data_IF_825496753254
#
_entry.id   IF_825496753254
#
_cell.length_a   1.000
_cell.length_b   1.000
_cell.length_c   1.000
_cell.angle_alpha   90.00
_cell.angle_beta   90.00
_cell.angle_gamma   90.00
#
_symmetry.space_group_name_H-M   'P 1'
#
loop_
_entity.id
_entity.type
_entity.pdbx_description
1 polymer ?
#
# COMPACT_ATOMS: atom_id res chain seq x y z
N UNK A 1 -2.77 -32.12 -26.16
CA UNK A 1 -2.52 -31.23 -25.03
C UNK A 1 -1.83 -30.33 -25.66
N UNK A 2 -2.14 -29.33 -26.29
CA UNK A 2 -1.63 -28.14 -26.94
C UNK A 2 -0.64 -27.09 -26.04
N UNK A 3 0.63 -27.22 -26.11
CA UNK A 3 1.35 -26.39 -25.49
C UNK A 3 1.05 -24.74 -25.64
N UNK A 4 -0.12 -24.54 -24.41
CA UNK A 4 -0.77 -23.10 -24.44
C UNK A 4 1.20 -22.21 -24.48
N UNK A 5 1.42 -21.40 -24.97
CA UNK A 5 2.42 -20.51 -25.20
C UNK A 5 2.34 -19.63 -23.82
N UNK A 6 3.03 -19.78 -22.55
CA UNK A 6 2.73 -19.02 -21.34
C UNK A 6 3.20 -17.89 -21.89
N UNK A 7 2.11 -16.98 -21.78
CA UNK A 7 2.39 -15.57 -21.74
C UNK A 7 3.32 -14.97 -21.39
N UNK A 8 4.30 -14.48 -21.59
CA UNK A 8 5.34 -13.61 -21.07
C UNK A 8 5.14 -12.30 -20.24
N UNK A 9 5.02 -11.75 -19.28
CA UNK A 9 5.14 -11.21 -18.16
C UNK A 9 5.68 -9.60 -19.65
N UNK A 10 4.74 -9.11 -19.32
CA UNK A 10 4.64 -7.26 -20.20
C UNK A 10 5.41 -6.68 -19.29
N UNK A 11 7.06 -6.64 -18.66
CA UNK A 11 7.55 -5.98 -17.91
C UNK A 11 7.56 -4.11 -18.20
N UNK A 12 7.72 -3.81 -19.12
CA UNK A 12 7.61 -2.30 -19.49
C UNK A 12 6.27 -1.95 -19.22
N UNK A 13 4.98 -2.70 -19.02
CA UNK A 13 3.75 -1.88 -18.32
C UNK A 13 3.96 -2.34 -17.22
N UNK A 14 4.50 -3.01 -16.32
CA UNK A 14 4.35 -3.34 -15.11
C UNK A 14 5.25 -2.15 -14.16
N UNK A 15 6.52 -2.11 -14.97
CA UNK A 15 7.33 -1.08 -14.37
C UNK A 15 6.81 -0.09 -14.17
N UNK A 16 6.33 0.14 -15.20
CA UNK A 16 5.48 1.94 -15.75
C UNK A 16 4.37 1.90 -14.59
N UNK A 17 2.99 0.24 -14.35
CA UNK A 17 2.25 0.98 -13.53
C UNK A 17 3.06 0.73 -11.66
N UNK A 18 3.74 -0.03 -12.03
CA UNK A 18 4.76 0.24 -10.23
C UNK A 18 4.76 1.39 -10.10
N UNK A 19 4.88 2.47 -10.79
CA UNK A 19 5.16 4.35 -10.49
C UNK A 19 4.14 4.07 -9.66
N UNK A 20 2.82 4.27 -10.08
CA UNK A 20 1.58 4.81 -9.68
C UNK A 20 1.70 3.85 -7.95
N UNK A 21 1.83 2.98 -7.82
CA UNK A 21 1.67 1.75 -6.67
C UNK A 21 2.42 2.53 -5.33
N UNK A 22 3.64 3.19 -6.17
CA UNK A 22 4.62 4.20 -5.25
C UNK A 22 4.12 5.27 -4.78
N UNK A 23 3.37 5.71 -5.67
CA UNK A 23 3.17 6.78 -5.44
C UNK A 23 2.25 7.11 -4.22
N UNK A 24 1.29 6.02 -4.84
CA UNK A 24 0.28 5.84 -3.50
C UNK A 24 0.50 5.20 -1.70
N UNK A 25 1.60 4.85 -1.77
CA UNK A 25 2.71 4.66 -0.48
C UNK A 25 2.94 6.04 -0.12
N UNK A 26 3.18 6.40 -0.94
CA UNK A 26 4.27 8.23 -0.57
C UNK A 26 3.68 9.30 0.49
N UNK A 27 2.19 8.96 -0.64
CA UNK A 27 1.44 9.78 -0.03
C UNK A 27 0.49 9.93 1.32
N UNK A 28 0.04 8.80 1.00
CA UNK A 28 -0.10 7.57 2.22
C UNK A 28 0.33 8.46 3.57
N UNK A 29 1.88 7.63 3.13
CA UNK A 29 2.48 7.99 4.66
C UNK A 29 3.19 9.39 4.57
N UNK A 30 3.21 10.18 3.77
CA UNK A 30 3.29 11.39 3.47
C UNK A 30 2.36 12.18 4.52
N UNK A 31 1.28 11.93 4.47
CA UNK A 31 -0.12 12.03 5.42
C UNK A 31 0.01 12.54 6.76
N UNK A 32 0.79 11.21 7.30
CA UNK A 32 1.09 11.10 8.95
C UNK A 32 1.94 11.72 9.05
N UNK A 33 3.09 12.68 8.72
CA UNK A 33 4.08 13.68 8.59
C UNK A 33 3.50 15.19 8.68
N UNK A 34 2.13 15.47 7.65
CA UNK A 34 1.91 16.55 7.39
C UNK A 34 0.73 16.87 8.44
N UNK A 35 -0.23 15.33 8.98
CA UNK A 35 -0.90 15.70 10.43
C UNK A 35 -0.88 16.34 11.34
N UNK A 36 -0.21 15.99 12.13
CA UNK A 36 0.67 17.13 13.34
C UNK A 36 0.34 18.47 12.87
N UNK A 37 1.40 18.63 11.76
CA UNK A 37 1.25 19.98 11.22
C UNK A 37 0.39 20.25 11.05
N UNK A 38 -0.63 20.55 10.74
CA UNK A 38 -2.21 20.95 10.90
C UNK A 38 -2.65 20.96 11.80
N UNK A 39 -2.74 19.87 12.62
CA UNK A 39 -3.43 20.10 13.73
C UNK A 39 -2.52 21.27 15.11
N UNK A 40 -1.49 21.46 14.75
CA UNK A 40 -0.99 22.61 15.79
C UNK A 40 -0.95 24.02 14.58
N UNK A 41 -0.46 24.22 13.95
CA UNK A 41 -1.22 25.53 12.74
C UNK A 41 -2.41 25.70 12.85
N UNK A 42 -3.59 24.81 12.64
CA UNK A 42 -5.07 25.26 12.23
C UNK A 42 -5.83 25.16 13.90
N UNK A 43 -5.00 24.95 14.91
CA UNK A 43 -5.52 24.57 16.47
C UNK A 43 -6.91 23.34 16.28
N UNK A 44 -6.43 22.53 15.69
CA UNK A 44 -7.06 21.73 15.45
C UNK A 44 -7.64 20.88 16.99
N UNK A 45 -8.96 20.44 16.86
CA UNK A 45 -9.14 19.94 18.25
C UNK A 45 -8.68 18.47 18.10
N UNK A 46 -9.03 17.77 19.00
CA UNK A 46 -8.49 15.90 18.76
C UNK A 46 -9.46 15.26 17.78
N UNK A 47 -10.91 15.62 18.14
CA UNK A 47 -11.90 14.97 16.95
C UNK A 47 -11.49 15.35 15.29
N UNK A 48 -11.11 16.28 15.22
CA UNK A 48 -10.90 16.95 13.76
C UNK A 48 -9.99 15.87 13.38
N UNK A 49 -8.43 16.28 14.19
CA UNK A 49 -7.33 15.49 13.79
C UNK A 49 -8.04 13.66 12.94
N UNK A 50 -8.61 13.22 14.26
CA UNK A 50 -9.21 11.77 13.84
C UNK A 50 -9.97 12.13 12.55
N UNK A 51 -10.86 12.54 12.63
CA UNK A 51 -11.38 12.82 11.30
C UNK A 51 -10.79 13.19 10.26
N UNK A 52 -9.25 13.49 10.02
CA UNK A 52 -8.59 13.58 8.60
C UNK A 52 -8.11 12.23 8.99
N UNK A 53 -7.94 11.23 9.28
CA UNK A 53 -7.29 9.90 9.09
C UNK A 53 -8.41 8.97 8.99
N UNK A 54 -9.21 9.34 9.75
CA UNK A 54 -10.83 8.57 9.12
C UNK A 54 -11.30 9.03 7.78
N UNK A 55 -10.84 10.09 7.76
CA UNK A 55 -11.67 10.61 5.92
C UNK A 55 -10.86 9.99 5.19
N UNK A 56 -9.37 9.85 5.03
CA UNK A 56 -8.91 9.09 3.67
C UNK A 56 -9.35 7.81 3.51
N UNK A 57 -9.67 6.84 4.86
CA UNK A 57 -9.89 5.63 4.85
C UNK A 57 -11.99 5.57 3.96
N UNK A 58 -12.40 6.31 4.91
CA UNK A 58 -13.98 6.74 4.12
C UNK A 58 -13.72 6.87 2.50
N UNK A 59 -13.09 8.18 1.86
CA UNK A 59 -13.15 8.37 1.04
C UNK A 59 -12.80 7.37 -0.13
N UNK A 60 -12.14 6.41 0.15
CA UNK A 60 -11.93 4.88 -0.70
C UNK A 60 -13.49 4.51 -0.94
N UNK A 61 -13.51 4.34 0.18
CA UNK A 61 -15.41 3.04 0.15
C UNK A 61 -16.05 4.06 -0.46
N UNK A 62 -16.22 5.56 -0.33
CA UNK A 62 -17.62 6.42 -0.62
C UNK A 62 -16.96 6.10 -2.26
N UNK A 63 -15.53 6.33 -2.97
CA UNK A 63 -15.21 6.43 -4.69
C UNK A 63 -15.81 5.18 -5.19
N UNK A 64 -15.04 3.83 -4.01
CA UNK A 64 -15.74 2.61 -4.68
C UNK A 64 -17.26 2.74 -4.80
N UNK A 65 -17.78 3.12 -4.04
CA UNK A 65 -19.15 2.77 -4.02
C UNK A 65 -19.90 3.70 -5.07
N UNK A 66 -19.32 4.79 -5.36
CA UNK A 66 -19.77 6.13 -6.60
C UNK A 66 -19.94 4.71 -7.70
N UNK A 67 -18.43 4.42 -7.60
CA UNK A 67 -18.07 3.97 -9.20
C UNK A 67 -19.21 2.75 -9.48
N UNK A 68 -19.18 1.91 -8.26
CA UNK A 68 -20.43 0.54 -8.81
C UNK A 68 -22.01 1.47 -9.13
N UNK A 69 -21.95 2.42 -8.50
CA UNK A 69 -23.37 2.76 -8.92
C UNK A 69 -23.26 3.05 -9.75
N UNK A 70 -22.12 3.94 -10.65
CA UNK A 70 -22.20 4.72 -11.79
C UNK A 70 -22.12 3.57 -12.80
N UNK A 71 -21.47 2.27 -12.34
CA UNK A 71 -21.34 1.31 -13.43
C UNK A 71 -22.74 0.45 -13.70
N UNK A 72 -23.50 1.10 -12.56
CA UNK A 72 -24.54 0.09 -12.57
C UNK A 72 -25.97 0.25 -13.13
N UNK A 73 -25.77 1.78 -12.85
CA UNK A 73 -26.43 2.66 -13.71
C UNK A 73 -26.39 2.74 -15.24
N UNK A 74 -25.12 2.65 -15.47
CA UNK A 74 -24.45 2.80 -17.33
C UNK A 74 -25.10 1.05 -17.91
N UNK A 75 -25.35 -0.06 -16.55
CA UNK A 75 -25.18 -0.81 -17.40
C UNK A 75 -24.21 -1.55 -17.94
N UNK A 76 -23.01 -1.19 -17.94
CA UNK A 76 -21.70 -1.63 -18.34
C UNK A 76 -20.30 -0.93 -17.15
N UNK A 77 -19.94 -2.00 -17.10
CA UNK A 77 -18.12 -1.50 -16.41
C UNK A 77 -17.60 -0.03 -17.14
N UNK A 78 -17.50 1.03 -16.29
CA UNK A 78 -16.96 2.18 -16.88
C UNK A 78 -15.56 2.14 -17.35
N UNK A 79 -14.97 1.16 -16.80
CA UNK A 79 -13.30 1.24 -17.05
C UNK A 79 -13.35 0.09 -18.37
N UNK A 80 -14.12 -0.54 -18.21
CA UNK A 80 -14.23 -1.50 -20.21
C UNK A 80 -14.71 -0.54 -21.33
N UNK A 81 -15.41 0.52 -20.99
CA UNK A 81 -15.57 1.56 -21.81
C UNK A 81 -14.55 2.97 -22.33
N UNK A 82 -13.97 3.23 -20.89
CA UNK A 82 -12.83 4.20 -21.01
C UNK A 82 -11.79 4.03 -21.22
N UNK A 83 -11.00 2.83 -20.90
CA UNK A 83 -9.99 1.72 -20.58
C UNK A 83 -9.65 2.49 -19.59
N UNK A 84 -8.85 0.83 -18.74
CA UNK A 84 -8.04 1.24 -17.73
C UNK A 84 -6.85 2.02 -17.29
N UNK A 85 -6.16 2.50 -18.45
CA UNK A 85 -4.94 2.98 -18.55
C UNK A 85 -5.63 4.63 -18.60
N UNK A 86 -6.50 5.05 -19.36
CA UNK A 86 -7.48 6.14 -18.72
C UNK A 86 -7.67 6.33 -17.55
N UNK A 87 -8.39 5.07 -17.81
CA UNK A 87 -9.26 5.51 -15.68
C UNK A 87 -7.87 5.65 -14.43
N UNK A 88 -6.93 5.32 -14.71
CA UNK A 88 -5.87 5.53 -14.11
C UNK A 88 -5.57 7.06 -14.41
N UNK A 89 -4.93 7.40 -15.32
CA UNK A 89 -4.45 8.87 -15.54
C UNK A 89 -5.41 9.98 -15.22
N UNK A 90 -6.96 9.56 -15.39
CA UNK A 90 -7.79 10.51 -15.04
C UNK A 90 -7.53 10.43 -13.56
N UNK A 91 -7.93 9.24 -12.28
CA UNK A 91 -7.91 8.78 -11.42
C UNK A 91 -6.67 10.16 -10.59
N UNK A 92 -5.54 10.14 -11.16
CA UNK A 92 -4.30 10.71 -10.90
C UNK A 92 -4.58 12.52 -11.29
N UNK A 93 -5.15 12.70 -11.92
CA UNK A 93 -5.70 14.18 -12.38
C UNK A 93 -6.69 14.22 -11.17
N UNK A 94 -7.21 13.72 -11.05
CA UNK A 94 -8.10 13.98 -9.73
C UNK A 94 -7.64 14.45 -8.31
N UNK A 95 -6.54 13.28 -8.09
CA UNK A 95 -5.84 13.59 -6.79
C UNK A 95 -4.81 14.36 -6.82
N UNK A 96 -4.17 14.90 -8.15
CA UNK A 96 -3.35 16.18 -8.22
C UNK A 96 -4.36 17.71 -7.83
N UNK A 97 -5.62 17.55 -8.42
CA UNK A 97 -6.56 18.92 -7.83
C UNK A 97 -6.80 18.56 -6.22
N UNK A 98 -7.15 17.43 -5.76
CA UNK A 98 -7.74 17.15 -4.37
C UNK A 98 -6.34 17.72 -3.71
N UNK A 99 -4.89 17.60 -3.75
CA UNK A 99 -3.68 17.86 -3.31
C UNK A 99 -3.53 19.08 -3.49
N UNK A 100 -3.88 20.24 -4.86
CA UNK A 100 -3.67 21.21 -4.72
C UNK A 100 -4.84 22.20 -4.14
N UNK A 101 -5.75 21.79 -3.24
CA UNK A 101 -6.69 22.05 -2.43
C UNK A 101 -6.30 22.45 -1.36
N UNK A 102 -5.01 21.87 -0.45
CA UNK A 102 -4.17 21.72 0.66
C UNK A 102 -3.42 23.13 -0.28
N UNK A 103 -3.03 23.90 -0.67
CA UNK A 103 -2.35 24.82 -1.01
C UNK A 103 -3.48 26.08 -0.64
N UNK A 104 -4.96 26.49 -0.76
CA UNK A 104 -5.56 27.33 -0.25
C UNK A 104 -6.18 26.48 0.92
N UNK A 105 -6.45 25.48 1.81
CA UNK A 105 -6.37 25.17 2.76
C UNK A 105 -5.48 25.96 4.20
N UNK A 106 -4.56 25.36 3.90
CA UNK A 106 -3.54 26.39 4.45
C UNK A 106 -3.55 27.49 4.85
N UNK A 107 -3.39 28.50 3.59
CA UNK A 107 -3.47 29.78 3.52
C UNK A 107 -4.71 30.75 4.10
N UNK A 108 -5.90 29.93 3.92
CA UNK A 108 -7.27 29.88 4.71
C UNK A 108 -7.08 29.20 6.00
N UNK A 109 -6.56 28.52 6.78
CA UNK A 109 -6.72 28.27 7.72
C UNK A 109 -7.93 27.30 7.85
N UNK A 110 -8.32 26.55 6.73
CA UNK A 110 -9.53 26.01 6.37
C UNK A 110 -9.35 24.88 7.09
N UNK A 111 -10.09 24.10 7.78
CA UNK A 111 -10.61 22.39 8.15
C UNK A 111 -11.30 21.85 7.08
N UNK A 112 -12.28 22.52 6.87
CA UNK A 112 -13.35 22.02 6.14
C UNK A 112 -12.65 22.08 4.34
N UNK A 113 -11.67 22.64 4.02
CA UNK A 113 -10.89 22.92 2.51
C UNK A 113 -9.92 21.40 2.73
N UNK A 114 -9.42 21.61 3.48
CA UNK A 114 -8.70 20.21 4.13
C UNK A 114 -9.11 18.99 4.12
N UNK A 115 -10.48 18.92 4.57
CA UNK A 115 -11.16 17.68 4.47
C UNK A 115 -11.81 17.38 3.07
N UNK A 116 -12.01 18.35 2.35
CA UNK A 116 -12.41 18.86 0.88
C UNK A 116 -11.31 17.78 -0.08
N UNK A 117 -10.03 18.59 0.24
CA UNK A 117 -8.93 18.04 -0.57
C UNK A 117 -8.27 16.21 -0.19
N UNK A 118 -8.45 16.35 1.03
CA UNK A 118 -8.77 14.15 1.26
C UNK A 118 -9.43 13.82 0.42
N UNK A 119 -11.17 14.11 0.38
CA UNK A 119 -11.73 13.25 0.21
C UNK A 119 -11.72 13.29 -1.86
N UNK A 120 -11.37 14.60 -2.02
CA UNK A 120 -10.98 14.37 -3.45
C UNK A 120 -9.72 13.53 -3.99
N UNK A 121 -8.50 13.61 -3.13
CA UNK A 121 -8.00 12.70 -3.28
C UNK A 121 -7.90 11.50 -3.26
N UNK A 122 -9.28 10.66 -2.25
CA UNK A 122 -9.65 9.81 -1.95
C UNK A 122 -10.02 9.01 -3.17
N UNK A 123 -11.15 10.01 -3.94
CA UNK A 123 -11.83 9.39 -5.02
C UNK A 123 -11.24 9.28 -6.03
N UNK A 124 -10.21 10.16 -6.09
CA UNK A 124 -8.64 9.89 -7.12
C UNK A 124 -8.35 8.18 -7.09
N UNK A 125 -7.35 8.18 -5.94
CA UNK A 125 -7.18 7.14 -5.70
C UNK A 125 -8.13 5.77 -5.15
N UNK A 126 -9.79 5.81 -5.22
CA UNK A 126 -10.47 4.81 -5.04
C UNK A 126 -10.43 4.04 -6.93
N UNK A 127 -10.39 5.27 -7.85
CA UNK A 127 -10.79 4.82 -8.75
C UNK A 127 -9.31 4.72 -9.83
N UNK A 128 -8.14 4.97 -8.93
CA UNK A 128 -6.47 4.72 -9.41
C UNK A 128 -6.37 2.71 -9.24
N UNK A 129 -7.00 2.65 -8.01
CA UNK A 129 -7.41 1.06 -7.48
C UNK A 129 -7.58 -0.02 -8.28
N UNK A 130 -9.05 0.91 -8.41
CA UNK A 130 -10.05 -0.34 -9.52
C UNK A 130 -9.52 -0.38 -10.75
N UNK A 131 -8.86 0.63 -11.50
CA UNK A 131 -8.27 0.56 -12.29
C UNK A 131 -6.92 -0.82 -12.40
N UNK A 132 -6.02 -0.33 -11.86
CA UNK A 132 -4.45 -0.59 -11.61
C UNK A 132 -4.38 -1.81 -11.62
N UNK A 133 -5.15 -2.45 -10.09
CA UNK A 133 -5.23 -3.73 -9.64
C UNK A 133 -5.31 -4.47 -10.91
N UNK A 134 -6.39 -4.65 -11.23
CA UNK A 134 -6.57 -5.62 -12.23
C UNK A 134 -5.69 -6.05 -13.49
N UNK A 135 -5.39 -4.73 -13.96
CA UNK A 135 -4.27 -4.16 -15.21
C UNK A 135 -3.03 -5.29 -14.70
N UNK A 136 -2.53 -4.75 -13.46
CA UNK A 136 -1.34 -5.29 -13.15
C UNK A 136 -1.11 -6.97 -13.50
N UNK A 137 -2.58 -7.50 -12.84
CA UNK A 137 -2.63 -9.17 -12.81
C UNK A 137 -3.24 -9.32 -13.80
N UNK A 138 -3.31 -8.67 -15.52
CA UNK A 138 -3.86 -8.98 -16.38
C UNK A 138 -2.22 -9.17 -17.74
N UNK A 139 -1.22 -8.45 -16.76
CA UNK A 139 -0.16 -8.48 -17.52
C UNK A 139 0.94 -9.39 -18.21
N UNK A 140 0.48 -10.80 -18.31
CA UNK A 140 0.90 -12.12 -18.51
C UNK A 140 0.08 -13.09 -18.01
N UNK A 141 0.49 -14.44 -17.97
CA UNK A 141 0.43 -15.68 -17.41
C UNK A 141 -0.61 -15.36 -15.88
N UNK A 142 -1.95 -15.97 -16.01
CA UNK A 142 -3.01 -15.71 -15.38
C UNK A 142 -2.71 -16.30 -13.80
N UNK A 143 -1.90 -17.34 -13.76
CA UNK A 143 -1.31 -18.01 -12.63
C UNK A 143 -0.43 -17.45 -11.90
N UNK A 144 0.07 -16.18 -12.64
CA UNK A 144 1.07 -15.45 -11.86
C UNK A 144 0.32 -14.34 -11.87
N UNK A 145 -0.61 -14.11 -11.67
CA UNK A 145 -1.38 -12.58 -11.19
C UNK A 145 -1.52 -12.10 -9.86
N UNK A 146 -1.59 -13.07 -8.97
CA UNK A 146 -1.20 -12.29 -7.33
C UNK A 146 0.13 -12.00 -7.27
N UNK A 147 1.58 -12.56 -7.82
CA UNK A 147 2.60 -12.52 -7.60
C UNK A 147 3.16 -11.18 -8.85
N UNK A 148 2.68 -10.73 -9.61
CA UNK A 148 2.23 -9.50 -9.77
C UNK A 148 1.72 -8.32 -9.00
N UNK A 149 0.89 -8.85 -8.64
CA UNK A 149 0.01 -7.84 -7.62
C UNK A 149 0.70 -7.45 -6.54
N UNK A 150 1.21 -8.54 -5.73
CA UNK A 150 1.94 -8.25 -4.66
C UNK A 150 3.68 -7.51 -4.75
N UNK A 151 4.17 -8.03 -6.12
CA UNK A 151 5.43 -7.19 -6.55
C UNK A 151 4.97 -5.31 -6.10
N UNK A 152 3.79 -5.18 -7.54
CA UNK A 152 2.91 -4.02 -7.02
C UNK A 152 3.16 -3.21 -5.39
N UNK A 153 2.41 -3.89 -4.87
CA UNK A 153 2.06 -3.98 -3.35
C UNK A 153 3.57 -3.94 -2.86
N UNK A 154 4.40 -4.58 -2.97
CA UNK A 154 6.22 -4.42 -2.34
C UNK A 154 6.60 -3.10 -2.54
N UNK A 155 6.82 -2.44 -4.15
CA UNK A 155 7.02 -1.34 -4.47
C UNK A 155 6.01 0.11 -4.10
N UNK A 156 4.96 -0.25 -3.49
CA UNK A 156 4.06 0.69 -2.97
C UNK A 156 4.38 1.23 -1.12
N UNK A 157 5.01 -0.53 -0.81
CA UNK A 157 5.72 0.02 0.34
C UNK A 157 7.09 0.23 0.35
N UNK A 158 7.92 0.83 -0.56
CA UNK A 158 8.82 1.27 -0.49
C UNK A 158 8.70 2.91 -0.34
N UNK A 159 7.02 3.16 -1.45
CA UNK A 159 6.87 4.39 -0.92
C UNK A 159 6.08 4.70 0.47
N UNK A 160 5.66 3.68 0.89
CA UNK A 160 5.47 4.17 2.45
C UNK A 160 6.73 4.31 3.62
N UNK A 161 7.70 3.55 3.44
CA UNK A 161 9.10 4.10 3.73
C UNK A 161 9.64 5.26 3.53
N UNK A 162 10.07 5.40 2.30
CA UNK A 162 10.68 6.99 2.13
C UNK A 162 10.53 7.76 2.16
N UNK A 163 8.76 7.71 1.84
CA UNK A 163 7.83 9.12 2.05
C UNK A 163 7.40 10.17 3.03
N UNK A 164 7.57 9.63 4.55
CA UNK A 164 7.88 10.31 5.73
C UNK A 164 9.37 11.17 5.58
N UNK A 165 10.50 10.11 5.33
CA UNK A 165 11.85 10.71 5.28
C UNK A 165 11.93 12.09 4.21
N UNK A 166 11.37 12.04 3.23
CA UNK A 166 11.71 12.66 2.11
C UNK A 166 10.81 14.24 2.33
N UNK A 167 9.56 13.88 2.61
CA UNK A 167 8.58 14.79 3.35
C UNK A 167 9.47 15.48 4.55
N UNK A 168 9.11 14.89 5.41
CA UNK A 168 9.90 15.82 6.50
C UNK A 168 11.55 16.48 6.18
N UNK A 169 12.67 16.05 5.31
CA UNK A 169 13.37 17.33 5.00
C UNK A 169 12.50 18.16 4.28
N UNK A 170 11.86 17.74 3.40
CA UNK A 170 11.24 19.19 2.71
C UNK A 170 10.43 20.04 2.94
N UNK A 171 9.44 19.66 4.63
CA UNK A 171 8.85 20.40 5.39
C UNK A 171 10.17 21.21 7.00
N UNK A 172 11.31 20.36 7.39
CA UNK A 172 12.09 20.82 8.13
C UNK A 172 13.22 20.74 8.21
N UNK A 173 13.54 20.42 6.54
CA UNK A 173 15.04 20.29 6.50
C UNK A 173 15.66 19.65 6.92
N UNK A 174 15.08 18.64 8.04
CA UNK A 174 15.80 17.45 8.87
C UNK A 174 14.74 16.11 8.98
N UNK A 175 15.80 15.07 9.23
CA UNK A 175 14.79 13.88 9.21
C UNK A 175 13.96 13.53 10.54
N UNK A 176 14.21 14.54 11.52
CA UNK A 176 13.95 14.25 12.61
C UNK A 176 12.25 15.32 12.72
N UNK A 177 11.50 15.12 12.86
CA UNK A 177 9.71 15.59 13.41
C UNK A 177 10.14 16.51 14.72
N UNK A 178 10.62 15.96 15.15
CA UNK A 178 10.59 16.69 16.72
C UNK A 178 11.35 18.11 17.25
N UNK A 179 12.96 18.08 16.07
CA UNK A 179 12.92 19.69 16.71
C UNK A 179 12.81 20.71 15.56
N UNK A 180 11.84 20.81 14.93
CA UNK A 180 11.32 21.22 13.38
C UNK A 180 10.17 22.53 14.07
N UNK A 181 10.00 23.70 13.64
CA UNK A 181 9.30 24.63 13.41
C UNK A 181 9.03 24.67 11.93
N UNK A 182 7.36 23.96 11.83
CA UNK A 182 6.73 23.76 10.66
C UNK A 182 6.15 25.14 10.66
N UNK A 183 5.99 25.97 9.71
CA UNK A 183 5.21 26.87 9.49
C UNK A 183 4.46 26.52 7.94
N UNK A 184 2.92 27.45 7.95
CA UNK A 184 2.10 26.79 6.83
C UNK A 184 2.28 27.41 5.83
N UNK A 185 3.81 28.05 5.35
CA UNK A 185 4.59 28.58 4.71
C UNK A 185 4.86 27.38 3.71
N UNK A 186 5.98 26.59 4.85
CA UNK A 186 6.40 25.26 4.58
C UNK A 186 5.92 24.12 4.30
N UNK A 187 3.98 24.23 3.74
CA UNK A 187 3.35 23.11 3.50
C UNK A 187 3.28 23.27 1.99
N UNK A 188 3.39 24.44 1.65
CA UNK A 188 2.93 24.77 0.14
C UNK A 188 4.01 24.23 -0.95
N UNK A 189 5.06 24.45 -0.48
CA UNK A 189 6.07 23.80 -1.71
C UNK A 189 5.88 21.85 -1.98
N UNK A 190 5.77 21.29 -0.57
CA UNK A 190 6.05 19.89 -0.63
C UNK A 190 4.14 19.18 -1.78
N UNK A 191 2.88 20.09 -1.55
CA UNK A 191 2.00 19.70 -2.13
C UNK A 191 1.67 20.37 -3.11
N UNK A 192 2.52 21.35 -3.92
CA UNK A 192 2.88 21.87 -5.16
C UNK A 192 3.69 20.67 -5.82
N UNK A 193 5.09 20.35 -5.39
CA UNK A 193 5.61 19.59 -5.45
C UNK A 193 4.74 17.78 -5.77
N UNK A 194 4.24 17.33 -4.80
CA UNK A 194 3.66 16.40 -5.04
C UNK A 194 1.87 16.49 -6.36
N UNK A 195 1.50 17.75 -5.98
CA UNK A 195 0.41 17.76 -7.05
C UNK A 195 0.83 17.74 -8.63
N UNK A 196 2.09 18.47 -8.98
CA UNK A 196 2.51 18.54 -9.94
C UNK A 196 3.16 17.06 -10.64
N UNK A 197 3.49 16.00 -9.43
CA UNK A 197 4.39 14.37 -9.88
C UNK A 197 3.01 13.85 -10.08
N UNK A 198 2.07 14.27 -9.75
CA UNK A 198 0.48 13.35 -9.58
C UNK A 198 0.16 13.59 -11.34
N UNK A 199 0.28 14.82 -11.66
CA UNK A 199 0.26 15.30 -12.92
C UNK A 199 1.43 15.11 -14.12
N UNK A 200 2.36 14.80 -13.56
CA UNK A 200 3.42 14.25 -14.50
C UNK A 200 2.89 12.49 -14.36
N UNK A 201 3.09 12.08 -13.18
CA UNK A 201 2.58 10.23 -13.38
C UNK A 201 1.42 10.23 -14.51
N UNK A 202 0.36 10.99 -14.35
CA UNK A 202 -0.81 10.88 -15.01
C UNK A 202 -0.11 11.02 -16.47
N UNK A 203 0.45 11.74 -16.60
CA UNK A 203 1.25 11.86 -18.53
C UNK A 203 1.60 10.72 -18.63
N UNK A 204 2.99 10.56 -17.91
CA UNK A 204 4.05 9.48 -18.11
C UNK A 204 3.07 7.91 -18.33
N UNK A 205 2.07 7.80 -17.59
CA UNK A 205 1.07 7.09 -17.94
C UNK A 205 0.35 6.69 -19.24
N UNK A 206 -0.26 7.84 -19.38
CA UNK A 206 -1.23 8.23 -20.76
C UNK A 206 -0.39 8.04 -21.80
N UNK A 207 1.13 8.74 -21.76
CA UNK A 207 1.87 8.45 -23.30
C UNK A 207 2.46 6.76 -22.96
N UNK A 208 2.84 5.99 -21.97
CA UNK A 208 3.31 4.68 -21.96
C UNK A 208 2.74 3.87 -22.75
N UNK A 209 3.48 2.69 -22.83
CA UNK A 209 2.86 1.55 -23.78
C UNK A 209 1.79 0.72 -23.09
N UNK A 210 1.77 0.78 -22.09
CA UNK A 210 0.50 0.21 -20.95
C UNK A 210 -0.76 0.01 -21.36
N UNK A 211 -1.01 -1.89 -22.00
CA UNK A 211 -2.75 -1.62 -22.36
C UNK A 211 -3.90 -0.76 -21.98
N UNK A 212 -4.43 -0.12 -22.92
CA UNK A 212 -5.83 0.44 -22.31
C UNK A 212 -7.03 -0.66 -22.25
N UNK A 213 -6.76 -1.49 -22.49
CA UNK A 213 -8.00 -2.98 -21.75
C UNK A 213 -7.73 -3.61 -21.55
N UNK A 214 -7.91 -4.19 -21.14
CA UNK A 214 -7.97 -5.92 -20.51
C UNK A 214 -8.08 -6.61 -21.67
N UNK A 215 -7.17 -7.93 -21.98
CA UNK A 215 -7.61 -8.41 -23.18
C UNK A 215 -8.22 -9.52 -22.22
N UNK A 216 -9.67 -9.42 -22.22
CA UNK A 216 -10.61 -10.64 -21.74
C UNK A 216 -10.06 -12.32 -23.14
N UNK A 217 -9.53 -13.27 -22.58
CA UNK A 217 -9.41 -14.24 -23.02
C UNK A 217 -10.78 -14.82 -23.73
N UNK A 218 -11.58 -14.32 -24.65
CA UNK A 218 -12.71 -15.00 -25.02
C UNK A 218 -12.76 -16.52 -25.08
N UNK A 219 -13.77 -16.55 -23.96
CA UNK A 219 -14.04 -17.83 -23.78
C UNK A 219 -15.31 -18.28 -24.16
N UNK A 220 -14.80 -18.89 -25.61
CA UNK A 220 -15.57 -19.38 -26.62
C UNK A 220 -16.87 -20.37 -26.67
N UNK A 221 -17.34 -20.15 -25.41
CA UNK A 221 -18.78 -20.33 -24.93
C UNK A 221 -19.55 -19.15 -24.47
N UNK A 222 -20.06 -18.72 -25.57
CA UNK A 222 -21.59 -18.21 -24.84
C UNK A 222 -21.89 -18.64 -23.70
N UNK A 223 -21.59 -18.38 -22.53
CA UNK A 223 -22.17 -18.78 -21.66
C UNK A 223 -23.73 -17.73 -21.20
N UNK A 224 -24.33 -17.75 -22.42
CA UNK A 224 -26.68 -17.18 -22.24
C UNK A 224 -26.49 -17.45 -20.50
N UNK A 225 -25.51 -17.31 -19.68
CA UNK A 225 -26.35 -17.63 -18.30
C UNK A 225 -26.35 -16.13 -17.19
N UNK A 226 -27.52 -15.50 -17.31
CA UNK A 226 -27.71 -14.12 -16.62
C UNK A 226 -26.77 -14.70 -15.25
N UNK A 227 -26.08 -14.89 -14.47
CA UNK A 227 -25.90 -15.90 -13.15
C UNK A 227 -25.65 -14.00 -12.60
N UNK A 228 -26.37 -13.88 -11.18
CA UNK A 228 -26.43 -12.61 -10.26
C UNK A 228 -25.32 -12.84 -9.82
N UNK A 229 -24.38 -11.85 -9.56
CA UNK A 229 -23.42 -11.72 -8.53
C UNK A 229 -23.41 -12.46 -7.25
N UNK A 230 -24.91 -12.68 -6.60
CA UNK A 230 -25.07 -13.71 -5.35
C UNK A 230 -24.69 -15.12 -5.82
N UNK A 231 -24.52 -15.38 -7.29
CA UNK A 231 -24.27 -16.89 -7.46
C UNK A 231 -22.85 -16.71 -7.44
N UNK A 232 -21.93 -16.36 -6.81
CA UNK A 232 -20.69 -16.23 -6.61
C UNK A 232 -20.40 -15.98 -5.23
N UNK A 233 -20.10 -16.82 -4.27
CA UNK A 233 -19.47 -17.22 -2.99
C UNK A 233 -18.38 -16.08 -2.31
N UNK A 234 -17.13 -16.92 -3.58
CA UNK A 234 -16.18 -16.35 -3.37
C UNK A 234 -15.73 -14.96 -3.24
N UNK A 235 -16.76 -14.18 -4.20
CA UNK A 235 -16.63 -12.79 -4.22
C UNK A 235 -17.13 -12.28 -2.86
N UNK A 236 -18.05 -12.80 -2.38
CA UNK A 236 -18.52 -12.15 -0.79
C UNK A 236 -17.24 -12.39 0.11
N UNK A 237 -16.43 -13.57 -0.10
CA UNK A 237 -15.90 -13.92 1.14
C UNK A 237 -14.67 -13.53 0.89
N UNK A 238 -13.89 -12.92 -0.21
CA UNK A 238 -12.68 -12.39 -0.65
C UNK A 238 -13.46 -10.64 -0.36
N UNK A 239 -14.31 -9.83 -0.33
CA UNK A 239 -14.37 -8.94 0.21
C UNK A 239 -14.54 -8.77 2.00
N UNK A 240 -14.89 -9.91 2.48
CA UNK A 240 -14.59 -10.15 3.89
C UNK A 240 -13.16 -10.79 4.29
N UNK A 241 -12.87 -11.13 3.66
CA UNK A 241 -11.29 -11.30 3.84
C UNK A 241 -9.99 -9.85 3.68
N UNK A 242 -10.87 -9.59 2.01
CA UNK A 242 -9.88 -8.23 2.43
C UNK A 242 -10.02 -6.96 3.40
N UNK A 243 -11.47 -7.00 3.86
CA UNK A 243 -11.95 -6.34 5.07
C UNK A 243 -11.36 -6.40 6.50
N UNK A 244 -11.31 -8.08 6.55
CA UNK A 244 -10.73 -8.36 8.44
C UNK A 244 -8.95 -8.05 7.76
N UNK A 245 -8.45 -7.94 6.53
CA UNK A 245 -7.33 -8.59 6.64
C UNK A 245 -6.58 -6.81 6.35
N UNK A 246 -7.24 -5.78 5.68
CA UNK A 246 -7.00 -4.86 6.15
C UNK A 246 -7.17 -3.87 7.45
N UNK A 247 -8.36 -4.37 8.26
CA UNK A 247 -8.58 -3.93 9.76
C UNK A 247 -7.64 -4.71 9.99
N UNK A 248 -7.08 -5.65 10.51
CA UNK A 248 -6.03 -6.25 11.05
C UNK A 248 -4.11 -5.18 11.00
N UNK A 249 -4.33 -5.09 9.66
CA UNK A 249 -2.77 -4.38 8.93
C UNK A 249 -3.03 -2.74 9.64
N UNK A 250 -3.88 -2.05 9.45
CA UNK A 250 -3.91 -0.69 9.98
C UNK A 250 -4.27 -0.80 11.50
N UNK A 251 -5.07 -1.52 12.24
CA UNK A 251 -5.12 -1.27 13.72
C UNK A 251 -4.10 -1.43 14.63
N UNK A 252 -3.58 -2.75 13.92
CA UNK A 252 -2.31 -2.98 14.70
C UNK A 252 -1.12 -2.29 14.24
N UNK A 253 -0.93 -1.49 12.96
CA UNK A 253 0.08 -0.10 12.82
C UNK A 253 -0.27 0.48 13.95
N UNK A 254 -1.16 1.23 13.82
CA UNK A 254 -2.43 2.24 14.41
C UNK A 254 -1.79 2.32 16.04
N UNK A 255 -2.24 0.81 16.65
CA UNK A 255 -1.97 0.87 17.97
C UNK A 255 -0.63 0.61 18.19
N UNK A 256 0.12 -0.03 18.12
CA UNK A 256 1.42 -0.55 18.01
C UNK A 256 2.20 0.62 18.86
N UNK A 257 2.35 2.13 18.40
CA UNK A 257 2.95 2.68 19.21
C UNK A 257 2.74 3.24 20.72
N UNK A 258 1.30 2.91 21.00
CA UNK A 258 0.53 3.47 22.08
C UNK A 258 1.17 2.08 23.06
N UNK A 259 1.00 1.05 22.27
CA UNK A 259 1.54 -0.22 23.00
C UNK A 259 2.88 -0.45 23.76
N UNK A 260 3.66 -0.08 22.71
CA UNK A 260 4.98 0.20 23.01
C UNK A 260 5.62 1.93 23.97
N UNK A 261 4.41 2.65 23.77
CA UNK A 261 4.68 3.40 25.23
C UNK A 261 3.85 3.26 26.15
N UNK A 262 3.11 2.41 26.42
CA UNK A 262 2.03 2.16 27.03
C UNK A 262 3.22 1.09 28.54
N UNK A 263 3.18 -0.40 27.27
CA UNK A 263 3.77 -1.33 28.06
C UNK A 263 5.50 -1.12 28.06
N UNK A 264 5.98 -0.65 27.74
CA UNK A 264 7.83 -0.60 27.93
C UNK A 264 8.18 1.08 28.41
N UNK A 265 7.38 1.97 28.34
CA UNK A 265 7.91 3.04 28.80
C UNK A 265 8.55 3.95 27.73
N UNK A 266 8.53 3.27 26.33
CA UNK A 266 9.68 4.15 25.16
C UNK A 266 8.77 5.72 25.05
N UNK A 267 10.29 5.86 24.62
CA UNK A 267 9.85 7.98 24.22
C UNK A 267 9.86 7.66 22.62
N UNK A 268 9.14 8.73 22.44
CA UNK A 268 8.36 8.54 20.39
C UNK A 268 9.98 8.26 19.83
N UNK A 269 11.06 8.80 19.93
CA UNK A 269 11.83 8.65 18.92
C UNK A 269 12.35 6.88 18.94
N UNK A 270 12.13 6.38 20.56
CA UNK A 270 12.84 5.27 20.47
C UNK A 270 11.22 4.21 19.32
N UNK A 271 10.79 4.65 19.63
CA UNK A 271 8.99 3.76 19.25
C UNK A 271 9.16 3.88 17.40
N UNK A 272 9.73 4.81 16.72
CA UNK A 272 9.75 5.33 15.38
C UNK A 272 10.52 3.93 14.64
N UNK A 273 11.72 3.55 14.98
CA UNK A 273 11.90 2.27 14.45
C UNK A 273 10.87 1.26 14.61
N UNK A 274 10.47 1.08 15.24
CA UNK A 274 9.59 -0.64 15.29
C UNK A 274 8.44 -0.13 14.90
N UNK A 275 7.69 0.92 14.25
CA UNK A 275 6.71 1.15 13.50
C UNK A 275 7.09 1.08 11.73
N UNK A 276 8.30 1.47 11.97
CA UNK A 276 9.25 1.67 10.62
C UNK A 276 9.19 0.06 10.03
N UNK A 277 9.56 -0.77 10.99
CA UNK A 277 9.84 -2.20 10.36
C UNK A 277 8.82 -3.12 10.72
N UNK A 278 7.63 -2.22 11.34
CA UNK A 278 6.13 -2.72 10.76
C UNK A 278 5.71 -2.77 8.89
N UNK A 279 5.55 -1.66 8.61
CA UNK A 279 5.53 -1.10 7.55
C UNK A 279 6.46 -2.15 6.74
N UNK A 280 7.41 -1.59 6.88
CA UNK A 280 8.78 -2.70 6.11
C UNK A 280 8.48 -4.05 6.03
N UNK A 281 8.27 -4.70 7.81
CA UNK A 281 7.84 -6.24 7.04
C UNK A 281 6.61 -6.40 6.01
N UNK A 282 5.73 -5.55 5.64
CA UNK A 282 5.24 -5.87 4.65
C UNK A 282 5.38 -5.68 3.30
N UNK A 283 6.40 -5.17 3.18
CA UNK A 283 7.12 -5.27 1.78
C UNK A 283 8.45 -6.31 2.02
N UNK A 284 8.89 -6.68 2.65
CA UNK A 284 9.61 -7.84 2.80
C UNK A 284 8.49 -9.19 2.75
N UNK A 285 7.74 -9.27 2.90
CA UNK A 285 6.62 -10.34 2.72
C UNK A 285 6.27 -10.31 1.05
N UNK A 286 5.50 -9.17 0.81
CA UNK A 286 5.34 -8.63 -0.22
C UNK A 286 6.63 -9.57 -1.51
N UNK A 287 7.73 -8.97 -1.11
CA UNK A 287 9.12 -8.99 -3.02
C UNK A 287 9.00 -10.28 -1.96
N UNK A 288 9.05 -11.06 -1.30
CA UNK A 288 8.92 -12.95 -1.11
C UNK A 288 8.06 -13.20 -2.04
N UNK A 289 6.89 -13.04 -1.77
CA UNK A 289 6.01 -14.05 -2.61
C UNK A 289 5.73 -13.14 -4.64
N UNK A 290 6.13 -12.25 -4.73
CA UNK A 290 6.86 -11.68 -5.94
C UNK A 290 7.99 -12.61 -6.57
N UNK A 291 8.75 -13.30 -6.25
CA UNK A 291 10.04 -13.86 -6.94
C UNK A 291 10.26 -14.58 -8.10
N UNK A 292 8.61 -15.37 -8.18
CA UNK A 292 8.14 -15.92 -9.18
C UNK A 292 7.89 -14.91 -10.21
N UNK A 293 7.92 -13.54 -10.38
CA UNK A 293 7.52 -12.61 -11.33
C UNK A 293 8.59 -12.66 -12.17
N UNK A 294 10.00 -12.52 -11.86
CA UNK A 294 11.14 -12.17 -12.40
C UNK A 294 11.71 -13.86 -12.83
N UNK A 295 11.42 -15.18 -12.20
CA UNK A 295 11.93 -16.01 -13.01
C UNK A 295 10.54 -17.20 -13.44
N UNK A 296 11.24 -18.31 -14.08
CA UNK A 296 10.04 -19.29 -14.24
C UNK A 296 11.37 -20.18 -13.47
N UNK A 297 12.28 -20.43 -13.48
CA UNK A 297 13.54 -21.50 -13.20
C UNK A 297 13.11 -21.42 -11.62
N UNK A 298 12.80 -22.78 -11.30
CA UNK A 298 12.56 -23.07 -10.11
C UNK A 298 13.72 -22.77 -9.51
N UNK A 299 15.12 -23.00 -9.44
CA UNK A 299 16.34 -22.30 -8.61
C UNK A 299 16.54 -20.91 -8.69
N UNK A 300 16.23 -20.36 -9.64
CA UNK A 300 15.80 -18.78 -9.64
C UNK A 300 14.76 -18.10 -8.60
N UNK A 301 13.74 -18.93 -8.59
CA UNK A 301 12.76 -18.41 -7.43
C UNK A 301 13.07 -18.74 -6.36
N UNK A 302 14.26 -19.62 -6.14
CA UNK A 302 13.98 -20.14 -4.50
C UNK A 302 15.28 -18.96 -4.00
N UNK A 303 16.36 -19.05 -5.07
CA UNK A 303 17.31 -17.73 -4.65
C UNK A 303 16.37 -16.53 -4.17
N UNK A 304 15.71 -15.86 -5.11
CA UNK A 304 15.13 -14.61 -5.29
C UNK A 304 14.01 -14.70 -3.74
N UNK A 305 13.23 -15.92 -3.62
CA UNK A 305 12.58 -15.38 -2.21
C UNK A 305 13.43 -15.80 -1.28
N UNK A 306 15.21 -16.05 -0.84
CA UNK A 306 15.60 -15.18 0.09
C UNK A 306 16.45 -14.15 -0.22
N UNK A 307 16.63 -13.65 -1.10
CA UNK A 307 17.34 -12.38 -1.63
C UNK A 307 16.84 -11.10 -1.62
N UNK A 308 15.41 -11.52 -2.07
CA UNK A 308 14.53 -10.46 -2.13
C UNK A 308 14.12 -9.68 -0.76
N UNK A 309 13.72 -10.23 0.25
CA UNK A 309 13.44 -10.14 1.54
C UNK A 309 14.24 -9.48 2.45
N UNK A 310 16.12 -9.73 2.28
CA UNK A 310 16.78 -9.52 3.28
C UNK A 310 17.26 -8.40 1.97
N UNK A 311 17.22 -7.54 0.55
CA UNK A 311 16.96 -6.54 0.21
C UNK A 311 15.79 -5.67 0.58
N UNK A 312 15.12 -6.06 0.74
CA UNK A 312 13.30 -5.25 1.62
C UNK A 312 14.32 -4.75 3.03
N UNK A 313 14.69 -5.72 3.82
CA UNK A 313 15.03 -5.67 5.23
C UNK A 313 16.56 -4.48 5.13
N UNK A 314 16.92 -4.65 4.26
CA UNK A 314 18.13 -4.33 3.81
C UNK A 314 17.60 -2.36 3.86
N UNK A 315 16.57 -2.02 2.81
CA UNK A 315 16.33 -1.12 2.63
C UNK A 315 15.30 -0.35 3.42
N UNK A 316 15.14 -0.67 4.53
CA UNK A 316 14.64 -0.62 6.16
C UNK A 316 15.91 0.09 6.69
N UNK A 317 16.68 -1.10 6.91
CA UNK A 317 18.19 -0.79 7.56
C UNK A 317 18.63 0.97 7.21
N UNK A 318 19.11 1.08 5.57
CA UNK A 318 19.53 2.03 5.41
C UNK A 318 19.09 3.20 5.56
N UNK A 319 17.34 3.35 5.74
CA UNK A 319 16.65 4.52 5.77
C UNK A 319 16.94 4.65 7.17
N UNK A 320 16.70 4.03 8.28
CA UNK A 320 16.50 4.01 9.55
C UNK A 320 17.62 4.66 10.06
N UNK A 321 19.21 4.09 9.39
CA UNK A 321 20.57 4.70 9.91
C UNK A 321 20.88 5.58 9.21
N UNK A 322 20.20 6.14 8.07
CA UNK A 322 20.10 7.76 7.75
C UNK A 322 19.58 9.07 8.34
N UNK A 323 18.26 8.52 8.90
CA UNK A 323 17.97 9.08 10.16
C UNK A 323 18.12 8.76 11.64
N UNK A 324 19.55 8.63 11.84
CA UNK A 324 20.30 8.36 13.08
C UNK A 324 18.90 7.23 14.40
N UNK A 325 18.62 6.37 13.60
CA UNK A 325 17.19 5.78 14.05
C UNK A 325 18.69 4.19 14.58
N UNK A 326 18.08 4.14 16.48
CA UNK A 326 18.84 2.83 17.01
C UNK A 326 18.33 1.57 16.58
N UNK A 327 19.07 0.77 15.71
CA UNK A 327 18.59 -0.46 15.13
C UNK A 327 19.00 -2.06 15.97
N UNK A 328 19.81 -1.40 16.89
CA UNK A 328 20.41 -2.64 17.43
C UNK A 328 19.44 -3.85 17.87
N UNK A 329 18.38 -3.51 18.84
CA UNK A 329 17.26 -4.49 19.08
C UNK A 329 16.51 -5.01 18.01
N UNK A 330 16.93 -4.26 16.69
CA UNK A 330 15.91 -4.82 15.36
C UNK A 330 16.52 -5.31 14.55
N UNK A 331 18.28 -5.56 14.75
CA UNK A 331 18.95 -6.91 13.71
C UNK A 331 18.59 -8.25 13.88
N UNK A 332 18.00 -8.44 15.39
CA UNK A 332 17.47 -10.33 15.32
C UNK A 332 16.13 -10.44 14.50
N UNK A 333 15.68 -9.24 13.78
CA UNK A 333 14.65 -9.80 13.01
C UNK A 333 15.17 -10.58 12.16
N UNK A 334 15.76 -10.50 11.44
CA UNK A 334 16.71 -11.55 10.40
C UNK A 334 16.19 -12.68 10.65
N UNK A 335 16.44 -13.44 11.79
CA UNK A 335 15.48 -14.92 11.83
C UNK A 335 13.98 -14.75 11.99
N UNK A 336 13.21 -14.03 12.16
CA UNK A 336 11.88 -13.84 11.92
C UNK A 336 11.57 -13.83 10.22
N UNK A 337 12.39 -13.35 9.28
CA UNK A 337 12.35 -12.91 8.00
C UNK A 337 12.91 -14.87 7.65
N UNK A 338 13.59 -15.34 8.30
CA UNK A 338 14.04 -16.57 7.82
C UNK A 338 12.92 -17.47 7.91
N UNK A 339 12.13 -17.42 9.13
CA UNK A 339 11.24 -17.90 9.39
C UNK A 339 9.58 -17.70 9.05
N UNK A 340 10.09 -16.91 8.28
CA UNK A 340 8.76 -16.37 7.20
C UNK A 340 9.36 -16.96 6.12
N UNK A 341 10.60 -17.35 5.16
CA UNK A 341 10.74 -17.58 4.13
C UNK A 341 10.47 -19.31 3.99
N UNK A 342 10.69 -19.88 5.27
CA UNK A 342 10.61 -21.41 5.26
C UNK A 342 8.80 -21.59 5.33
N UNK A 343 8.02 -20.84 5.88
CA UNK A 343 6.47 -20.96 5.61
C UNK A 343 5.90 -20.80 4.47
N UNK A 344 6.32 -19.84 3.72
CA UNK A 344 6.49 -19.44 1.95
C UNK A 344 6.80 -20.31 1.45
N UNK A 345 7.91 -20.99 1.37
CA UNK A 345 8.45 -22.35 0.67
C UNK A 345 7.09 -23.75 1.02
N UNK A 346 6.51 -23.49 2.48
CA UNK A 346 5.06 -24.74 2.63
C UNK A 346 4.37 -24.40 1.21
N UNK A 347 4.17 -23.43 1.55
CA UNK A 347 3.06 -22.84 0.32
C UNK A 347 3.07 -23.78 -0.72
N UNK A 348 4.32 -24.20 -1.36
CA UNK A 348 4.45 -24.86 -2.94
C UNK A 348 4.18 -23.58 -3.95
N UNK A 349 4.18 -22.59 -3.58
CA UNK A 349 4.09 -21.23 -4.61
C UNK A 349 2.17 -21.45 -4.77
N UNK A 350 1.00 -22.19 -4.05
CA UNK A 350 -0.04 -21.96 -3.94
C UNK A 350 -0.45 -20.85 -2.97
N UNK A 351 -1.38 -20.01 -4.16
CA UNK A 351 -1.65 -18.83 -2.96
C UNK A 351 -2.68 -18.85 -2.15
N UNK A 352 -3.58 -19.63 -2.34
CA UNK A 352 -4.47 -20.34 -1.73
C UNK A 352 -3.84 -21.17 0.02
N UNK A 353 -2.96 -21.62 -0.10
CA UNK A 353 -2.27 -22.45 0.43
C UNK A 353 -1.30 -21.37 1.29
N UNK A 354 -0.86 -20.69 0.57
CA UNK A 354 0.29 -19.23 1.24
C UNK A 354 -0.90 -18.30 2.45
N UNK A 355 -2.14 -18.01 1.60
CA UNK A 355 -3.04 -17.20 2.58
C UNK A 355 -3.41 -17.87 3.97
N UNK A 356 -3.86 -19.18 3.48
CA UNK A 356 -4.38 -20.04 4.91
C UNK A 356 -3.25 -19.90 6.05
N UNK A 357 -1.98 -20.41 5.58
CA UNK A 357 -0.69 -20.44 6.41
C UNK A 357 -0.32 -18.81 6.55
N UNK A 358 -0.39 -18.51 6.30
CA UNK A 358 -0.10 -16.45 6.50
C UNK A 358 -0.78 -16.11 7.27
N UNK A 359 -2.49 -16.20 7.32
CA UNK A 359 -3.50 -16.11 8.19
C UNK A 359 -3.32 -16.83 9.82
N UNK A 360 -3.15 -17.90 9.43
CA UNK A 360 -2.82 -18.80 10.69
C UNK A 360 -1.93 -18.33 11.27
N UNK A 361 -0.60 -17.98 10.44
CA UNK A 361 0.76 -17.81 11.49
C UNK A 361 0.43 -16.17 12.21
N UNK A 362 -0.53 -15.09 11.11
CA UNK A 362 -0.46 -13.84 11.82
C UNK A 362 -1.58 -14.11 12.91
N UNK A 363 -2.21 -15.21 12.75
CA UNK A 363 -3.09 -14.91 14.18
C UNK A 363 -2.30 -15.63 15.73
N UNK A 364 -1.11 -16.31 15.27
CA UNK A 364 -0.36 -17.05 16.23
C UNK A 364 0.49 -15.63 16.94
N UNK A 365 0.74 -14.90 15.99
CA UNK A 365 1.54 -13.64 15.80
C UNK A 365 1.08 -12.81 16.72
N UNK A 366 -0.58 -12.71 16.71
CA UNK A 366 -1.19 -11.18 17.52
C UNK A 366 -1.52 -12.03 18.94
N UNK A 367 -1.72 -13.55 19.29
CA UNK A 367 -1.61 -14.13 19.92
C UNK A 367 -0.72 -14.03 21.54
N UNK A 368 1.11 -14.52 20.33
CA UNK A 368 1.91 -14.42 21.10
C UNK A 368 2.42 -12.73 21.49
N UNK A 369 1.87 -11.71 20.86
CA UNK A 369 1.85 -10.31 21.39
C UNK A 369 1.07 -9.63 22.23
N UNK A 370 -0.19 -10.50 22.36
CA UNK A 370 -0.91 -9.79 23.44
C UNK A 370 -0.39 -10.61 24.88
N UNK A 371 0.00 -11.65 24.77
CA UNK A 371 0.36 -12.85 25.68
C UNK A 371 1.56 -12.84 26.57
N UNK A 372 2.60 -12.29 25.64
CA UNK A 372 4.20 -12.01 25.88
C UNK A 372 4.49 -11.21 26.19
N UNK A 373 5.92 -11.40 26.75
CA UNK A 373 6.51 -10.01 27.41
C UNK A 373 7.69 -9.78 26.92
N UNK A 374 8.06 -8.50 26.46
CA UNK A 374 9.26 -7.81 26.44
C UNK A 374 9.74 -8.12 24.85
N UNK A 375 10.73 -8.25 24.34
CA UNK A 375 11.00 -8.55 23.20
C UNK A 375 10.33 -9.39 22.16
N UNK A 376 9.90 -10.36 22.76
CA UNK A 376 9.30 -11.60 22.23
C UNK A 376 7.74 -10.84 21.70
N UNK A 377 7.14 -10.18 22.44
CA UNK A 377 5.72 -9.53 22.02
C UNK A 377 5.92 -9.00 21.36
N UNK A 378 7.16 -7.72 20.96
CA UNK A 378 7.30 -6.50 20.43
C UNK A 378 7.42 -7.00 18.77
N UNK A 379 8.58 -8.15 18.91
CA UNK A 379 8.07 -9.19 17.14
C UNK A 379 7.79 -9.79 16.90
N UNK A 380 6.52 -10.69 17.68
CA UNK A 380 5.38 -11.12 17.51
C UNK A 380 4.38 -10.12 16.88
N UNK A 381 3.80 -8.79 17.23
CA UNK A 381 3.19 -7.82 16.73
C UNK A 381 3.78 -7.44 15.16
N UNK A 382 5.30 -7.14 14.91
CA UNK A 382 5.87 -6.72 14.20
C UNK A 382 5.27 -7.56 13.18
N UNK A 383 5.58 -9.11 13.58
CA UNK A 383 5.82 -9.84 12.38
C UNK A 383 4.19 -10.27 11.73
N UNK A 384 3.00 -9.97 12.55
CA UNK A 384 1.27 -9.61 12.11
C UNK A 384 1.57 -8.65 10.70
N UNK A 385 2.65 -7.87 10.38
CA UNK A 385 2.90 -6.92 9.01
C UNK A 385 2.85 -7.82 7.85
N UNK A 386 4.57 -8.64 8.23
CA UNK A 386 4.75 -9.85 7.56
C UNK A 386 3.71 -10.49 6.85
N UNK A 387 2.75 -11.21 7.92
CA UNK A 387 1.71 -12.69 7.66
C UNK A 387 1.09 -11.52 6.54
N UNK A 388 0.17 -10.27 6.88
CA UNK A 388 -0.56 -9.30 6.25
C UNK A 388 0.02 -9.14 4.99
N UNK A 389 1.24 -9.60 4.32
CA UNK A 389 1.63 -9.16 2.85
C UNK A 389 1.01 -10.00 1.76
N UNK A 390 0.08 -11.15 2.46
CA UNK A 390 -0.16 -12.07 1.00
C UNK A 390 -1.31 -11.53 0.45
#
# INVERSE_FOLDING_TARGET
>A
MSEQSALKTNYGALITLTTVFFFWGFVAASNDILMPVFKKELDLAQWQSQMISFAFYVDYTVGSIIYLIASSALKRDILSKIGYKKGISIGLGISAVGTLLFIPAARLESFELLISGLFVVGLGFSLQQTAANPLVISLGDPKKGSQRLSLAGGVNNIGTTIGPVLIALAIFGTTSAADAKASIESIETPYLVLGSAFLLVALLIMLSKVPNHIQQQESTEEVNVKKSVKDYPQLYLGMIAIFVYVGVEVATAGNLGEYLKVNFDMEPNQITPYVSLYWASLMIGRWTSAAGVFSSKPMTQNILRFVLPYGAFGIFVLINTITNQDLTPLYYYVFVILFMIAAEAMSKGNPARQLMLFSGLGIIALLIGIFSDGMVSIYALISVGLFCST
#
